data_IF_432760678911
#
_entry.id   IF_432760678911
#
_cell.length_a   1.000
_cell.length_b   1.000
_cell.length_c   1.000
_cell.angle_alpha   90.00
_cell.angle_beta   90.00
_cell.angle_gamma   90.00
#
_symmetry.space_group_name_H-M   'P 1'
#
loop_
_entity.id
_entity.type
_entity.pdbx_description
1 polymer ?
#
# COMPACT_ATOMS: atom_id res chain seq x y z
N UNK A 1 21.31 -25.68 29.76
CA UNK A 1 19.94 -24.61 29.31
C UNK A 1 20.71 -24.05 27.71
N UNK A 2 20.37 -24.49 27.04
CA UNK A 2 20.87 -23.79 25.67
C UNK A 2 19.78 -22.60 25.34
N UNK A 3 20.86 -21.54 25.26
CA UNK A 3 19.63 -20.26 24.36
C UNK A 3 19.79 -20.30 23.02
N UNK A 4 18.85 -20.93 22.30
CA UNK A 4 19.08 -20.82 20.63
C UNK A 4 19.54 -19.24 20.32
N UNK A 5 19.87 -18.73 19.48
CA UNK A 5 19.76 -17.63 18.72
C UNK A 5 18.63 -17.79 17.65
N UNK A 6 17.14 -17.18 17.88
CA UNK A 6 15.90 -16.81 16.99
C UNK A 6 17.16 -15.88 15.75
N UNK A 7 17.89 -16.63 14.99
CA UNK A 7 17.89 -16.47 13.52
C UNK A 7 16.82 -15.54 12.97
N UNK A 8 16.80 -13.98 13.06
CA UNK A 8 16.05 -13.79 12.14
C UNK A 8 16.72 -13.86 11.16
N UNK A 9 15.93 -14.99 10.41
CA UNK A 9 15.97 -15.66 8.77
C UNK A 9 15.94 -14.47 7.93
N UNK A 10 16.91 -13.74 7.50
CA UNK A 10 16.78 -12.77 6.22
C UNK A 10 16.15 -13.36 5.39
N UNK A 11 15.11 -14.01 5.44
CA UNK A 11 14.43 -14.66 3.78
C UNK A 11 13.60 -13.07 3.26
N UNK A 12 13.57 -13.00 1.71
CA UNK A 12 13.53 -12.30 1.26
C UNK A 12 11.55 -13.05 1.10
N UNK A 13 11.05 -11.64 2.06
CA UNK A 13 9.56 -11.30 1.50
C UNK A 13 8.75 -11.72 0.51
N UNK A 14 8.55 -12.64 -0.27
CA UNK A 14 7.58 -12.62 -1.20
C UNK A 14 5.85 -11.35 -1.16
N UNK A 15 5.85 -10.83 -2.20
CA UNK A 15 4.73 -10.09 -1.91
C UNK A 15 4.15 -10.39 -3.09
N UNK A 16 2.44 -10.50 -3.10
CA UNK A 16 1.42 -10.72 -3.96
C UNK A 16 0.93 -9.70 -4.50
N UNK A 17 0.25 -9.49 -5.93
CA UNK A 17 -0.48 -8.47 -5.83
C UNK A 17 -1.25 -9.20 -7.00
N UNK A 18 -2.85 -8.27 -6.98
CA UNK A 18 -3.82 -8.79 -8.20
C UNK A 18 -3.82 -7.68 -9.27
N UNK A 19 -4.05 -7.89 -10.49
CA UNK A 19 -4.37 -6.59 -11.53
C UNK A 19 -5.78 -6.25 -11.08
N UNK A 20 -6.13 -4.64 -10.71
CA UNK A 20 -7.45 -4.35 -10.68
C UNK A 20 -8.47 -3.55 -11.66
N UNK A 21 -7.42 -2.86 -12.20
CA UNK A 21 -7.84 -2.54 -13.76
C UNK A 21 -8.79 -3.70 -14.44
N UNK A 22 -10.02 -3.15 -15.20
CA UNK A 22 -11.11 -4.14 -15.91
C UNK A 22 -10.59 -4.05 -17.20
N UNK A 23 -9.83 -3.37 -17.90
CA UNK A 23 -9.62 -2.82 -19.52
C UNK A 23 -8.57 -3.17 -19.70
N UNK A 24 -8.08 -4.44 -20.06
CA UNK A 24 -7.27 -4.35 -20.99
C UNK A 24 -6.53 -4.05 -22.39
N UNK A 25 -7.15 -3.08 -22.85
CA UNK A 25 -7.68 -2.62 -23.71
C UNK A 25 -7.30 -1.26 -23.93
N UNK A 26 -7.55 -0.67 -23.18
CA UNK A 26 -7.21 0.73 -23.10
C UNK A 26 -5.48 1.28 -22.74
N UNK A 27 -5.19 1.60 -24.14
CA UNK A 27 -3.78 1.50 -24.64
C UNK A 27 -3.10 2.75 -23.42
N UNK A 28 -4.14 3.58 -22.67
CA UNK A 28 -3.33 4.53 -22.07
C UNK A 28 -3.89 4.77 -20.15
N UNK A 29 -4.05 3.71 -19.73
CA UNK A 29 -4.40 3.26 -18.76
C UNK A 29 -3.01 2.78 -17.49
N UNK A 30 -2.63 3.14 -16.54
CA UNK A 30 -1.71 2.46 -16.23
C UNK A 30 -1.74 1.35 -15.65
N UNK A 31 -1.67 0.07 -15.56
CA UNK A 31 -1.48 -1.23 -15.06
C UNK A 31 -1.58 -0.95 -13.39
N UNK A 32 -2.69 -0.66 -13.13
CA UNK A 32 -2.49 -1.08 -11.70
C UNK A 32 -3.10 -1.91 -11.11
N UNK A 33 -2.04 -2.61 -10.03
CA UNK A 33 -1.50 -3.94 -9.71
C UNK A 33 -2.27 -3.30 -7.71
N UNK A 34 -3.37 -3.90 -7.16
CA UNK A 34 -3.09 -3.97 -5.74
C UNK A 34 -2.51 -5.39 -5.27
N UNK A 35 -2.20 -5.03 -3.82
CA UNK A 35 -1.40 -6.02 -3.07
C UNK A 35 -2.54 -6.64 -1.93
N UNK A 36 -2.32 -8.21 -2.48
CA UNK A 36 -2.86 -9.06 -1.07
C UNK A 36 -2.30 -8.50 0.24
N UNK A 37 -3.37 -8.76 0.86
CA UNK A 37 -2.72 -8.71 2.52
C UNK A 37 -2.00 -9.37 3.09
N UNK A 38 -1.25 -9.28 3.90
CA UNK A 38 0.10 -10.13 4.39
C UNK A 38 -0.18 -11.58 4.44
N UNK A 39 -1.65 -11.88 5.32
CA UNK A 39 -2.81 -13.30 5.06
C UNK A 39 -2.61 -13.77 4.29
N UNK A 40 -3.62 -13.27 3.36
CA UNK A 40 -3.78 -13.84 1.89
C UNK A 40 -2.56 -14.16 0.99
N UNK A 41 -1.09 -13.28 1.01
CA UNK A 41 -0.44 -13.05 0.47
C UNK A 41 0.57 -14.78 0.97
N UNK A 42 0.69 -14.77 2.24
CA UNK A 42 1.08 -15.72 2.90
C UNK A 42 0.66 -17.67 3.10
N UNK A 43 -0.76 -17.86 2.66
CA UNK A 43 -1.36 -18.76 1.99
C UNK A 43 -1.24 -19.01 0.83
N UNK A 44 -0.85 -18.02 -0.52
CA UNK A 44 -0.52 -18.30 -1.57
C UNK A 44 0.73 -18.87 -2.08
N UNK A 45 1.70 -17.94 -0.55
CA UNK A 45 3.27 -18.12 -0.99
C UNK A 45 3.44 -19.76 -0.58
N UNK A 46 2.71 -20.28 1.15
CA UNK A 46 2.43 -21.65 1.17
C UNK A 46 2.36 -22.54 -0.18
N UNK A 47 1.13 -22.30 -1.13
CA UNK A 47 0.74 -22.76 -1.81
C UNK A 47 1.46 -23.28 -3.20
N UNK A 48 2.22 -22.16 -3.16
CA UNK A 48 3.24 -21.56 -4.12
C UNK A 48 4.52 -22.40 -3.89
N UNK A 49 5.38 -22.38 -2.63
CA UNK A 49 6.77 -23.24 -2.24
C UNK A 49 5.92 -24.83 -2.15
N UNK A 50 4.51 -25.12 -1.75
CA UNK A 50 4.22 -26.44 -0.98
C UNK A 50 4.31 -27.36 -2.67
N UNK A 51 4.85 -28.79 -2.09
CA UNK A 51 5.06 -29.60 -3.04
C UNK A 51 3.71 -29.65 -3.67
N UNK A 52 2.77 -29.02 -3.84
CA UNK A 52 1.06 -29.56 -4.18
C UNK A 52 1.39 -29.08 -5.78
N UNK A 53 0.71 -30.40 -6.74
CA UNK A 53 1.02 -30.51 -8.23
C UNK A 53 0.05 -29.81 -8.53
N UNK A 54 -0.81 -29.49 -7.98
CA UNK A 54 -2.21 -28.64 -8.93
C UNK A 54 -1.68 -27.24 -8.27
N UNK A 55 -0.88 -26.48 -7.57
CA UNK A 55 -0.56 -24.83 -7.46
C UNK A 55 -1.97 -24.19 -7.21
N UNK A 56 -3.01 -24.49 -6.36
CA UNK A 56 -4.04 -24.05 -6.27
C UNK A 56 -4.20 -23.12 -4.58
N UNK A 57 -4.43 -22.07 -4.64
CA UNK A 57 -5.06 -21.38 -3.50
C UNK A 57 -6.44 -20.95 -3.39
N UNK A 58 -6.38 -21.80 -2.47
CA UNK A 58 -8.41 -20.95 -2.00
C UNK A 58 -8.12 -20.17 -0.96
N UNK A 59 -9.16 -18.82 -1.39
CA UNK A 59 -9.18 -17.65 -0.39
C UNK A 59 -10.69 -17.92 -0.50
N UNK A 60 -11.31 -17.29 0.76
CA UNK A 60 -12.53 -16.74 1.09
C UNK A 60 -13.17 -16.42 0.10
N UNK A 61 -13.44 -16.07 -1.04
CA UNK A 61 -14.07 -15.32 -1.80
C UNK A 61 -13.33 -15.53 -3.30
N UNK A 62 -12.58 -16.10 -3.27
CA UNK A 62 -11.73 -15.98 -4.70
C UNK A 62 -10.49 -17.63 -4.81
N UNK A 63 -10.67 -17.80 -5.79
CA UNK A 63 -9.63 -19.21 -6.24
C UNK A 63 -8.71 -18.88 -6.88
N UNK A 64 -7.21 -18.93 -6.15
CA UNK A 64 -6.35 -18.71 -7.26
C UNK A 64 -5.67 -19.89 -7.26
N UNK A 65 -5.03 -19.49 -8.68
CA UNK A 65 -4.50 -20.75 -9.51
C UNK A 65 -3.47 -20.25 -10.14
N UNK A 66 -2.12 -20.74 -9.50
CA UNK A 66 -0.55 -20.22 -9.86
C UNK A 66 -0.10 -20.88 -10.77
N UNK A 67 -0.74 -21.99 -11.18
CA UNK A 67 0.09 -22.48 -12.28
C UNK A 67 -0.49 -21.40 -13.61
N UNK A 68 -1.63 -20.78 -14.03
CA UNK A 68 -1.55 -19.78 -14.81
C UNK A 68 -1.35 -18.59 -14.10
N UNK A 69 -1.05 -18.67 -13.21
CA UNK A 69 -1.35 -16.67 -12.50
C UNK A 69 -2.26 -15.93 -12.47
N UNK A 70 -3.80 -16.71 -12.29
CA UNK A 70 -5.25 -16.20 -12.22
C UNK A 70 -6.00 -16.16 -10.89
N UNK A 71 -6.11 -14.84 -10.31
CA UNK A 71 -7.28 -15.02 -9.45
C UNK A 71 -9.06 -15.43 -10.07
N UNK A 72 -9.73 -16.18 -9.85
CA UNK A 72 -10.45 -16.61 -10.26
C UNK A 72 -11.83 -16.00 -8.85
N UNK A 73 -12.97 -15.31 -9.23
CA UNK A 73 -13.97 -15.37 -8.24
C UNK A 73 -14.89 -16.17 -7.44
N UNK A 74 -15.20 -16.70 -6.71
CA UNK A 74 -15.99 -17.85 -6.20
C UNK A 74 -17.39 -17.51 -7.05
N UNK A 75 -17.80 -15.74 -6.70
CA UNK A 75 -18.99 -15.55 -6.71
C UNK A 75 -19.69 -15.18 -8.59
N UNK A 76 -18.46 -15.03 -8.94
CA UNK A 76 -18.33 -14.87 -10.76
C UNK A 76 -16.99 -15.31 -11.11
N UNK A 77 -17.20 -16.90 -11.90
CA UNK A 77 -16.38 -17.63 -11.95
C UNK A 77 -15.67 -16.99 -13.86
N UNK A 78 -16.59 -16.13 -14.15
CA UNK A 78 -16.48 -15.18 -15.29
C UNK A 78 -15.18 -14.02 -14.89
N UNK A 79 -14.74 -13.76 -14.01
CA UNK A 79 -13.89 -12.57 -13.35
C UNK A 79 -12.63 -13.21 -13.21
N UNK A 80 -12.38 -13.20 -14.08
CA UNK A 80 -10.51 -13.54 -13.56
C UNK A 80 -9.75 -12.25 -14.28
N UNK A 81 -8.38 -12.61 -13.15
CA UNK A 81 -7.55 -11.02 -13.00
C UNK A 81 -6.59 -12.18 -12.96
N UNK A 82 -5.57 -10.93 -13.48
CA UNK A 82 -3.97 -11.61 -13.78
C UNK A 82 -3.15 -11.28 -11.71
N UNK A 83 -2.76 -12.11 -11.40
CA UNK A 83 -1.87 -12.04 -10.56
C UNK A 83 0.12 -11.82 -10.58
N UNK A 84 0.41 -11.69 -9.82
CA UNK A 84 2.30 -11.60 -10.02
C UNK A 84 2.69 -12.12 -8.69
N UNK A 85 3.44 -12.45 -8.40
CA UNK A 85 4.41 -12.25 -7.16
C UNK A 85 5.95 -11.54 -7.52
N UNK A 86 6.12 -10.58 -6.36
CA UNK A 86 7.72 -10.06 -6.33
C UNK A 86 8.21 -10.53 -5.22
N UNK A 87 9.36 -10.83 -5.29
CA UNK A 87 10.26 -10.79 -3.76
C UNK A 87 10.68 -9.47 -3.51
N UNK A 88 10.66 -8.90 -2.30
CA UNK A 88 10.88 -7.74 -1.50
C UNK A 88 12.11 -8.55 -1.05
N UNK A 89 13.39 -7.80 -1.63
CA UNK A 89 14.65 -7.56 -0.25
C UNK A 89 14.52 -6.83 0.31
N UNK A 90 15.07 -6.61 1.43
CA UNK A 90 15.03 -6.00 2.34
C UNK A 90 15.90 -4.37 2.24
N UNK A 91 16.64 -4.42 1.54
CA UNK A 91 17.33 -3.62 1.30
C UNK A 91 16.51 -2.51 0.06
N UNK A 92 16.02 -2.92 -0.63
CA UNK A 92 15.42 -2.21 -1.63
C UNK A 92 13.80 -1.73 -0.93
N UNK A 93 13.55 -2.23 0.44
CA UNK A 93 12.61 -1.68 1.28
C UNK A 93 12.63 0.03 1.50
N UNK A 94 14.03 0.41 1.67
CA UNK A 94 14.82 1.58 2.09
C UNK A 94 14.38 2.71 0.87
N UNK A 95 14.68 2.11 -0.16
CA UNK A 95 14.78 3.01 -1.17
C UNK A 95 13.42 3.60 -1.83
N UNK A 96 12.60 1.94 -1.80
CA UNK A 96 10.92 2.44 -2.18
C UNK A 96 10.32 3.64 -1.00
N UNK A 97 10.78 3.42 -0.09
CA UNK A 97 10.06 4.14 1.11
C UNK A 97 10.65 5.47 1.25
N UNK A 98 12.06 5.64 0.65
CA UNK A 98 12.60 7.15 0.15
C UNK A 98 11.66 7.83 -0.51
N UNK A 99 11.52 7.11 -1.70
CA UNK A 99 10.33 7.90 -2.49
C UNK A 99 9.33 8.13 -2.53
N UNK A 100 8.69 7.32 -1.43
CA UNK A 100 7.12 8.10 -0.87
C UNK A 100 7.41 9.35 0.14
N UNK A 101 8.40 9.78 0.73
CA UNK A 101 8.40 10.97 1.72
C UNK A 101 9.00 12.55 0.27
N UNK A 102 9.21 12.17 -0.73
CA UNK A 102 9.37 13.72 -1.75
C UNK A 102 8.18 14.39 -2.06
N UNK A 103 6.62 14.16 -1.61
CA UNK A 103 5.51 14.74 -2.28
C UNK A 103 5.37 15.52 -0.98
N UNK A 104 5.44 15.83 0.06
CA UNK A 104 4.83 17.25 0.71
C UNK A 104 5.38 18.62 -0.13
N UNK A 105 4.60 19.05 -0.81
CA UNK A 105 4.60 20.27 -1.34
C UNK A 105 5.58 21.47 0.20
N UNK A 106 6.36 21.71 -0.02
CA UNK A 106 7.20 22.60 0.81
C UNK A 106 6.56 23.74 0.23
N UNK A 107 5.17 24.06 1.14
CA UNK A 107 4.67 25.55 1.09
C UNK A 107 5.71 26.70 0.91
N UNK A 108 6.67 26.97 0.19
CA UNK A 108 7.29 27.90 -0.01
C UNK A 108 6.00 29.16 0.84
N UNK A 109 7.47 29.62 1.39
CA UNK A 109 6.89 31.37 1.83
C UNK A 109 6.25 32.15 0.97
N UNK A 110 5.53 32.28 0.77
CA UNK A 110 4.60 33.83 0.02
C UNK A 110 4.77 34.52 1.20
N UNK A 111 5.78 35.51 2.28
CA UNK A 111 5.72 36.40 2.84
C UNK A 111 4.91 37.62 2.19
N UNK A 112 3.54 37.76 1.80
CA UNK A 112 2.76 38.85 1.18
C UNK A 112 2.66 39.52 2.69
N UNK A 113 3.50 40.73 2.36
CA UNK A 113 3.99 41.70 2.89
C UNK A 113 2.23 42.58 2.73
N UNK A 114 1.65 42.77 4.35
CA UNK A 114 0.57 43.70 4.26
C UNK A 114 1.54 44.92 5.65
N UNK A 115 1.99 45.43 4.80
CA UNK A 115 2.45 46.81 5.89
C UNK A 115 1.44 47.64 5.24
N UNK A 116 0.61 47.53 6.60
CA UNK A 116 0.20 49.54 6.90
C UNK A 116 -0.23 49.74 8.12
N UNK A 117 0.34 50.67 8.90
CA UNK A 117 0.02 50.72 10.43
C UNK A 117 -1.29 51.34 10.83
N UNK A 118 -1.50 51.44 12.44
CA UNK A 118 -1.44 52.37 13.14
C UNK A 118 -2.81 53.14 13.12
N UNK A 119 -3.51 53.35 14.83
CA UNK A 119 -3.91 54.03 15.70
C UNK A 119 -4.36 53.60 16.96
N UNK A 120 -3.68 53.78 17.96
CA UNK A 120 -4.40 54.43 18.98
C UNK A 120 -5.15 53.81 20.04
N UNK A 121 -5.09 53.25 21.23
CA UNK A 121 -5.50 53.86 22.68
C UNK A 121 -6.78 54.47 22.91
N UNK A 122 -6.90 54.04 24.38
CA UNK A 122 -7.71 54.69 25.27
C UNK A 122 -8.70 53.50 25.73
N UNK A 123 -8.94 52.79 27.24
CA UNK A 123 -9.55 53.54 28.40
C UNK A 123 -10.89 53.81 28.49
N UNK A 124 -11.45 53.82 29.00
CA UNK A 124 -11.71 53.33 30.30
C UNK A 124 -13.21 53.27 30.91
N UNK A 125 -13.58 52.72 31.74
CA UNK A 125 -14.60 52.42 33.26
C UNK A 125 -15.75 53.48 32.69
N UNK A 126 -16.86 52.89 32.56
CA UNK A 126 -18.11 53.74 32.92
C UNK A 126 -19.43 52.63 33.45
N UNK A 127 -19.73 53.03 35.02
CA UNK A 127 -20.95 52.49 35.81
C UNK A 127 -22.10 52.55 35.03
N UNK A 128 -23.40 52.02 35.51
CA UNK A 128 -24.42 52.80 35.66
C UNK A 128 -25.84 50.73 35.63
N UNK A 129 -25.55 50.47 36.63
CA UNK A 129 -26.64 51.56 37.73
C UNK A 129 -28.20 51.63 37.62
N UNK A 130 -29.02 50.38 37.63
CA UNK A 130 -30.13 50.57 37.52
C UNK A 130 -31.37 49.35 37.57
#
# INVERSE_FOLDING_TARGET
MATQPMGATDQPRAQWYWKSNSNPSSTNEKDEWTKYSDIESAIIEEAFNGNNQTKLAELDNYLISLNDSIQISKSAPNKKRQIKRVLINRNEIQDALSAIHFLVPSTSSDESSCDHSEIASGAMEHLGDR
#
